data_IF_987956942842
#
_entry.id   IF_987956942842
#
_cell.length_a   1.000
_cell.length_b   1.000
_cell.length_c   1.000
_cell.angle_alpha   90.00
_cell.angle_beta   90.00
_cell.angle_gamma   90.00
#
_symmetry.space_group_name_H-M   'P 1'
#
loop_
_entity.id
_entity.type
_entity.pdbx_description
1 polymer ?
#
# COMPACT_ATOMS: atom_id res chain seq x y z
N UNK A 1 -36.15 14.30 5.30
CA UNK A 1 -35.47 15.14 5.81
C UNK A 1 -34.47 14.94 7.20
N UNK A 2 -34.75 14.35 8.17
CA UNK A 2 -34.80 14.09 9.34
C UNK A 2 -32.88 12.60 9.31
N UNK A 3 -33.17 12.07 8.80
CA UNK A 3 -31.98 11.05 7.69
C UNK A 3 -30.65 11.99 7.17
N UNK A 4 -31.51 12.72 6.24
CA UNK A 4 -29.87 13.46 5.68
C UNK A 4 -29.58 14.36 6.53
N UNK A 5 -30.13 15.47 7.10
CA UNK A 5 -29.28 16.00 8.05
C UNK A 5 -28.66 15.29 9.55
N UNK A 6 -29.39 14.01 10.06
CA UNK A 6 -28.43 13.18 10.44
C UNK A 6 -27.16 12.81 10.07
N UNK A 7 -26.87 12.49 8.56
CA UNK A 7 -25.98 11.57 7.86
C UNK A 7 -24.60 13.11 8.23
N UNK A 8 -24.94 15.00 7.51
CA UNK A 8 -24.14 15.27 7.47
C UNK A 8 -23.66 15.69 8.87
N UNK A 9 -24.53 15.91 9.68
CA UNK A 9 -24.02 15.69 11.53
C UNK A 9 -23.27 14.68 11.83
N UNK A 10 -22.83 13.52 11.25
CA UNK A 10 -22.35 12.51 11.67
C UNK A 10 -21.19 12.83 11.10
N UNK A 11 -21.31 13.35 9.62
CA UNK A 11 -20.42 13.76 8.91
C UNK A 11 -19.17 14.36 9.05
N UNK A 12 -19.78 15.53 9.61
CA UNK A 12 -19.16 17.13 9.79
C UNK A 12 -18.56 16.76 11.49
N UNK A 13 -18.96 16.31 12.47
CA UNK A 13 -18.50 15.61 14.07
C UNK A 13 -17.47 14.53 13.43
N UNK A 14 -17.25 13.63 12.54
CA UNK A 14 -15.84 12.86 12.24
C UNK A 14 -14.92 13.91 11.76
N UNK A 15 -15.15 14.54 10.90
CA UNK A 15 -14.09 15.33 9.79
C UNK A 15 -13.25 16.29 11.40
N UNK A 16 -14.43 17.01 12.17
CA UNK A 16 -13.77 17.87 13.05
C UNK A 16 -13.06 17.43 14.17
N UNK A 17 -13.12 15.99 14.52
CA UNK A 17 -13.01 14.92 15.13
C UNK A 17 -11.49 14.59 14.70
N UNK A 18 -11.63 14.76 13.19
CA UNK A 18 -9.89 13.71 12.51
C UNK A 18 -9.20 14.89 12.49
N UNK A 19 -9.70 15.99 11.99
CA UNK A 19 -8.66 17.59 12.24
C UNK A 19 -8.21 17.73 13.67
N UNK A 20 -9.00 17.68 14.92
CA UNK A 20 -8.58 18.03 16.01
C UNK A 20 -7.18 16.80 16.16
N UNK A 21 -7.37 15.63 16.25
CA UNK A 21 -6.54 14.69 16.36
C UNK A 21 -5.45 14.55 15.42
N UNK A 22 -5.63 15.08 13.85
CA UNK A 22 -4.43 15.44 13.01
C UNK A 22 -3.49 16.45 13.45
N UNK A 23 -4.23 17.79 14.38
CA UNK A 23 -3.53 18.50 14.95
C UNK A 23 -2.88 18.32 16.39
N UNK A 24 -3.36 17.91 17.13
CA UNK A 24 -2.73 16.96 18.29
C UNK A 24 -1.66 16.16 17.67
N UNK A 25 -1.97 15.37 17.13
CA UNK A 25 -0.17 14.47 16.53
C UNK A 25 0.67 15.36 15.88
N UNK A 26 0.51 16.46 15.24
CA UNK A 26 1.54 17.27 15.12
C UNK A 26 2.18 17.77 16.09
N UNK A 27 1.40 18.30 17.01
CA UNK A 27 2.21 18.87 18.00
C UNK A 27 2.80 17.65 19.33
N UNK A 28 2.75 16.59 18.78
CA UNK A 28 3.49 15.80 19.35
C UNK A 28 2.32 15.30 20.46
N UNK A 29 1.14 15.41 20.82
CA UNK A 29 0.38 14.20 21.67
C UNK A 29 -0.35 13.53 21.46
N UNK A 30 -0.78 12.45 21.55
CA UNK A 30 -1.38 11.08 21.11
C UNK A 30 -1.02 10.19 20.10
N UNK A 31 0.49 10.23 20.84
CA UNK A 31 1.33 9.39 19.68
C UNK A 31 2.04 8.10 20.20
N UNK A 32 1.46 7.18 19.18
CA UNK A 32 2.23 5.74 19.62
C UNK A 32 3.69 5.48 19.27
N UNK A 33 4.58 4.62 20.19
CA UNK A 33 5.30 3.96 20.40
C UNK A 33 6.15 3.50 19.43
N UNK A 34 6.74 2.80 18.85
CA UNK A 34 6.97 2.30 17.94
C UNK A 34 8.87 1.42 18.00
N UNK A 35 8.56 0.04 18.40
CA UNK A 35 10.21 -0.12 18.47
C UNK A 35 9.97 -0.87 17.36
N UNK A 36 11.79 -0.86 16.48
CA UNK A 36 11.87 -1.65 15.32
C UNK A 36 13.01 -2.91 15.25
N UNK A 37 12.60 -3.93 14.82
CA UNK A 37 13.53 -5.05 15.12
C UNK A 37 13.83 -5.37 13.45
N UNK A 38 15.44 -4.90 13.91
CA UNK A 38 16.62 -5.18 12.50
C UNK A 38 16.55 -4.00 11.93
N UNK A 39 17.76 -3.50 11.29
CA UNK A 39 18.32 -2.55 10.78
C UNK A 39 18.76 -2.56 9.30
N UNK A 40 17.22 -2.40 8.66
CA UNK A 40 17.32 -3.09 7.21
C UNK A 40 17.28 -1.52 6.37
N UNK A 41 17.11 -1.23 5.16
CA UNK A 41 17.01 -0.87 4.53
C UNK A 41 15.43 -0.56 4.37
N UNK A 42 14.65 -1.37 4.62
CA UNK A 42 13.00 -0.88 5.26
C UNK A 42 12.94 -0.19 6.43
N UNK A 43 13.82 -0.48 7.35
CA UNK A 43 13.51 0.31 8.51
C UNK A 43 14.09 1.67 8.37
N UNK A 44 15.09 1.68 7.39
CA UNK A 44 15.19 3.25 6.62
C UNK A 44 13.89 3.88 5.95
N UNK A 45 13.64 3.80 5.10
CA UNK A 45 12.46 3.87 4.63
C UNK A 45 11.63 3.95 5.37
N UNK A 46 10.89 3.51 6.39
CA UNK A 46 9.74 3.43 7.41
C UNK A 46 10.68 4.65 8.57
N UNK A 47 11.19 5.07 8.65
CA UNK A 47 11.67 6.11 10.03
C UNK A 47 11.40 7.25 8.90
N UNK A 48 11.69 7.37 7.80
CA UNK A 48 11.78 8.73 6.43
C UNK A 48 10.24 8.85 6.40
N UNK A 49 9.67 7.92 6.01
CA UNK A 49 8.15 8.45 6.09
C UNK A 49 7.28 8.46 7.37
N UNK A 50 7.57 8.11 8.54
CA UNK A 50 7.17 8.33 9.50
C UNK A 50 7.45 9.86 10.07
N UNK A 51 8.52 10.33 9.52
CA UNK A 51 9.21 11.95 9.69
C UNK A 51 8.06 12.46 8.81
N UNK A 52 8.41 12.18 7.75
CA UNK A 52 7.57 13.24 6.64
C UNK A 52 6.34 13.02 7.46
N UNK A 53 5.42 12.57 7.88
CA UNK A 53 4.41 12.32 7.97
C UNK A 53 4.10 12.20 9.70
N UNK A 54 4.45 13.52 10.28
CA UNK A 54 4.25 13.90 11.86
C UNK A 54 2.53 13.26 12.02
N UNK A 55 1.86 13.66 10.90
CA UNK A 55 0.28 13.89 11.31
C UNK A 55 -0.19 12.19 11.47
N UNK A 56 0.65 11.14 11.46
CA UNK A 56 0.22 10.04 11.82
C UNK A 56 0.42 9.11 13.40
N UNK A 57 1.10 10.37 13.51
CA UNK A 57 1.31 10.12 14.92
C UNK A 57 2.11 9.55 15.59
N UNK A 58 3.15 8.70 15.04
CA UNK A 58 4.36 7.52 15.29
C UNK A 58 5.81 8.11 16.23
N UNK A 59 5.99 7.47 16.64
CA UNK A 59 7.50 7.65 16.84
C UNK A 59 8.23 7.06 17.21
N UNK A 60 9.43 6.38 16.32
CA UNK A 60 10.39 5.70 16.79
C UNK A 60 11.12 5.36 18.10
N UNK A 61 11.29 4.79 18.97
CA UNK A 61 11.79 5.17 20.22
C UNK A 61 13.11 4.50 19.87
N UNK A 62 13.32 3.57 19.33
CA UNK A 62 14.47 2.62 18.71
C UNK A 62 14.96 1.39 17.85
N UNK A 63 15.99 1.40 17.38
CA UNK A 63 16.33 -0.04 16.74
C UNK A 63 16.68 -0.82 17.41
N UNK A 64 16.25 -2.58 17.30
CA UNK A 64 17.21 -3.76 17.51
C UNK A 64 17.62 -4.13 16.84
N UNK A 65 19.42 -4.80 16.72
CA UNK A 65 19.56 -5.04 15.37
C UNK A 65 20.70 -5.96 16.33
N UNK A 66 21.27 -7.17 15.67
CA UNK A 66 22.50 -7.56 16.11
C UNK A 66 23.62 -7.39 15.46
N UNK A 67 23.76 -7.34 13.73
CA UNK A 67 24.79 -7.03 13.08
C UNK A 67 25.18 -5.09 12.91
N UNK A 68 24.04 -4.42 13.71
CA UNK A 68 25.03 -2.84 13.41
C UNK A 68 25.14 -2.68 15.21
N UNK A 69 26.28 -2.30 15.08
CA UNK A 69 27.04 -1.54 16.32
C UNK A 69 25.61 -0.71 17.65
N UNK A 70 25.45 -0.90 18.77
CA UNK A 70 24.39 0.00 19.91
C UNK A 70 24.90 0.92 19.45
N UNK A 71 24.23 2.23 19.51
CA UNK A 71 24.71 3.37 19.28
C UNK A 71 24.51 4.54 17.84
N UNK A 72 24.91 3.22 16.73
CA UNK A 72 24.72 4.03 15.13
C UNK A 72 22.87 4.98 15.61
N UNK A 73 23.10 6.04 14.64
CA UNK A 73 22.07 6.72 14.58
C UNK A 73 21.91 6.73 13.08
N UNK A 74 20.85 6.70 13.16
CA UNK A 74 19.91 7.23 11.34
C UNK A 74 18.43 7.70 11.97
N UNK A 75 19.05 9.30 11.29
CA UNK A 75 18.01 10.13 11.00
C UNK A 75 17.19 10.59 12.38
N UNK A 76 17.86 10.31 13.48
CA UNK A 76 17.91 11.12 14.90
C UNK A 76 17.56 9.27 15.74
N UNK A 77 17.03 8.38 15.20
CA UNK A 77 16.86 6.99 15.63
C UNK A 77 18.13 6.39 15.84
N UNK A 78 17.84 5.80 16.96
CA UNK A 78 19.19 5.20 17.48
C UNK A 78 19.01 3.66 17.73
N UNK A 79 20.22 2.63 17.27
CA UNK A 79 20.32 1.36 17.48
C UNK A 79 20.54 1.53 19.36
N UNK A 80 19.47 1.20 19.92
CA UNK A 80 19.31 0.66 21.18
C UNK A 80 20.36 -0.46 21.84
N UNK A 81 20.02 -1.64 21.02
CA UNK A 81 20.84 -2.49 21.59
C UNK A 81 20.46 -3.57 20.68
N UNK A 82 20.67 -5.54 21.05
CA UNK A 82 20.43 -6.46 20.41
C UNK A 82 19.11 -7.13 20.40
N UNK A 83 18.92 -7.67 19.30
CA UNK A 83 17.30 -8.13 19.15
C UNK A 83 17.03 -9.17 20.34
N UNK A 84 18.19 -10.10 21.02
CA UNK A 84 17.66 -10.73 22.59
C UNK A 84 17.32 -9.99 23.44
N UNK A 85 17.73 -8.46 23.59
CA UNK A 85 16.85 -7.47 24.26
C UNK A 85 15.59 -7.16 23.99
N UNK A 86 15.12 -7.62 23.30
CA UNK A 86 13.48 -7.55 23.30
C UNK A 86 12.48 -7.80 24.38
N UNK A 87 12.96 -9.01 25.18
CA UNK A 87 12.27 -9.98 26.14
C UNK A 87 12.89 -9.10 27.18
N UNK A 88 14.00 -8.06 26.95
CA UNK A 88 13.76 -7.20 28.68
C UNK A 88 12.61 -5.61 28.77
N UNK A 89 13.13 -5.51 27.21
CA UNK A 89 12.44 -4.50 26.75
C UNK A 89 10.59 -4.03 27.08
N UNK A 90 10.42 -5.49 26.24
CA UNK A 90 8.77 -5.32 26.16
C UNK A 90 8.27 -4.85 27.29
N UNK A 91 8.30 -5.73 28.33
CA UNK A 91 7.92 -5.46 29.82
C UNK A 91 8.10 -4.38 30.63
N UNK A 92 9.04 -3.91 30.24
CA UNK A 92 9.82 -1.94 30.87
C UNK A 92 9.05 -1.26 30.36
N UNK A 93 9.07 -1.07 28.87
CA UNK A 93 8.71 0.01 28.00
C UNK A 93 7.20 -0.25 27.58
N UNK A 94 6.16 1.11 27.84
CA UNK A 94 5.55 1.29 27.23
C UNK A 94 4.99 1.47 25.63
N UNK A 95 5.38 -0.21 24.82
CA UNK A 95 5.25 -0.14 23.33
C UNK A 95 4.30 0.25 22.95
N UNK A 96 3.65 0.60 22.15
CA UNK A 96 2.31 0.44 21.01
C UNK A 96 2.42 -0.76 20.27
N UNK A 97 3.48 -0.60 19.53
CA UNK A 97 3.73 -1.43 18.30
C UNK A 97 5.39 -2.20 18.14
N UNK A 98 5.25 -2.88 17.37
CA UNK A 98 6.65 -3.37 16.83
C UNK A 98 6.45 -3.67 15.52
N UNK A 99 7.63 -3.19 15.25
CA UNK A 99 7.81 -3.51 13.64
C UNK A 99 8.89 -4.04 13.07
N UNK A 100 8.72 -5.43 12.67
CA UNK A 100 10.12 -6.31 12.64
C UNK A 100 10.65 -5.87 10.91
N UNK A 101 11.31 -5.49 10.93
CA UNK A 101 11.90 -4.73 10.05
C UNK A 101 13.42 -5.57 9.23
N UNK A 102 13.63 -7.15 9.64
CA UNK A 102 15.03 -7.60 9.21
C UNK A 102 15.23 -7.56 7.74
N UNK A 103 16.60 -7.72 7.23
CA UNK A 103 16.69 -7.93 6.07
C UNK A 103 16.84 -9.41 5.30
N UNK A 104 16.54 -9.34 4.46
CA UNK A 104 16.60 -11.10 3.61
C UNK A 104 17.39 -11.77 4.01
N UNK A 105 18.29 -11.81 3.76
CA UNK A 105 18.84 -12.66 4.85
C UNK A 105 18.98 -12.76 6.46
N UNK A 106 18.38 -12.46 7.46
CA UNK A 106 17.81 -12.48 8.64
C UNK A 106 16.50 -13.46 8.40
N UNK A 107 15.71 -13.61 7.46
CA UNK A 107 14.08 -14.02 7.76
C UNK A 107 14.28 -15.26 8.01
N UNK A 108 15.17 -16.28 8.15
CA UNK A 108 15.16 -17.24 9.27
C UNK A 108 15.01 -17.22 10.55
N UNK A 109 15.50 -15.76 11.22
CA UNK A 109 14.69 -16.05 12.30
C UNK A 109 13.36 -15.00 12.55
N UNK A 110 12.74 -14.69 11.76
CA UNK A 110 11.68 -14.28 11.90
C UNK A 110 10.88 -14.72 12.70
N UNK A 111 10.56 -16.44 12.72
CA UNK A 111 9.85 -17.16 13.39
C UNK A 111 9.98 -17.11 15.22
N UNK A 112 11.23 -16.70 15.75
CA UNK A 112 11.58 -16.58 16.79
C UNK A 112 11.53 -15.08 17.49
N UNK A 113 11.29 -14.64 16.49
CA UNK A 113 11.39 -12.60 17.19
C UNK A 113 9.87 -12.97 17.15
N UNK A 114 8.74 -13.38 16.27
CA UNK A 114 7.84 -12.81 15.85
C UNK A 114 6.69 -13.87 17.42
N UNK A 115 7.39 -14.72 17.93
CA UNK A 115 7.40 -15.76 19.10
C UNK A 115 7.33 -15.13 20.15
N UNK A 116 8.62 -14.70 19.88
CA UNK A 116 8.54 -13.51 21.22
C UNK A 116 7.65 -12.26 21.40
N UNK A 117 7.99 -11.62 20.44
CA UNK A 117 6.95 -10.59 20.49
C UNK A 117 4.99 -10.68 20.68
N UNK A 118 4.39 -12.02 19.98
CA UNK A 118 3.23 -12.52 20.53
C UNK A 118 2.97 -12.79 21.45
N UNK A 119 3.97 -13.03 22.31
CA UNK A 119 4.08 -13.43 24.29
C UNK A 119 4.05 -12.02 24.91
N UNK A 120 4.47 -10.88 24.18
CA UNK A 120 4.28 -9.42 24.64
C UNK A 120 2.94 -8.82 24.70
N UNK A 121 1.94 -9.46 24.16
CA UNK A 121 0.35 -8.55 23.35
C UNK A 121 0.92 -7.43 22.66
N UNK A 122 1.84 -6.75 22.37
CA UNK A 122 1.92 -6.19 22.00
C UNK A 122 1.62 -6.21 20.34
N UNK A 123 1.26 -5.08 19.15
CA UNK A 123 0.53 -5.03 18.19
C UNK A 123 2.09 -5.68 17.33
N UNK A 124 2.15 -6.35 16.53
CA UNK A 124 3.49 -6.69 15.77
C UNK A 124 3.15 -6.88 14.32
N UNK A 125 4.06 -5.95 13.86
CA UNK A 125 3.67 -5.63 11.96
C UNK A 125 5.19 -6.19 11.47
N UNK A 126 4.76 -7.01 10.26
CA UNK A 126 6.10 -7.10 9.53
C UNK A 126 6.22 -6.27 8.07
N UNK A 127 7.65 -5.60 7.96
CA UNK A 127 7.82 -4.95 6.90
C UNK A 127 8.91 -5.50 6.14
N UNK A 128 8.54 -6.05 4.99
CA UNK A 128 9.48 -6.84 4.30
C UNK A 128 10.42 -5.88 3.45
N UNK A 129 12.08 -6.58 3.56
CA UNK A 129 13.05 -5.83 2.55
C UNK A 129 12.82 -6.03 1.85
N UNK A 130 12.20 -6.10 0.19
CA UNK A 130 12.33 -6.51 -1.27
C UNK A 130 12.42 -5.52 -1.98
N UNK A 131 12.31 -4.64 -1.72
CA UNK A 131 12.16 -3.21 -2.52
C UNK A 131 13.86 -3.19 -3.55
N UNK A 132 14.85 -3.81 -3.23
CA UNK A 132 15.89 -4.08 -4.04
C UNK A 132 15.45 -5.09 -5.27
N UNK A 133 14.81 -6.63 -4.79
CA UNK A 133 14.01 -7.34 -5.81
C UNK A 133 13.24 -6.89 -6.49
N UNK A 134 11.97 -6.02 -6.25
CA UNK A 134 11.01 -6.07 -6.95
C UNK A 134 10.69 -4.12 -7.33
N UNK A 135 11.26 -4.30 -8.68
CA UNK A 135 11.67 -3.00 -9.04
C UNK A 135 10.23 -2.28 -9.09
N UNK A 136 8.62 -2.94 -8.69
CA UNK A 136 7.38 -2.67 -9.54
C UNK A 136 7.13 -2.17 -7.97
N UNK A 137 5.17 -1.56 -8.48
CA UNK A 137 4.91 -1.55 -7.10
C UNK A 137 4.27 -2.94 -6.83
N UNK A 138 4.43 -4.12 -5.60
CA UNK A 138 3.89 -5.07 -5.12
C UNK A 138 2.33 -4.56 -4.69
N UNK A 139 1.68 -5.65 -5.15
CA UNK A 139 0.46 -6.04 -4.36
C UNK A 139 0.00 -7.16 -3.72
N UNK A 140 -0.64 -7.09 -2.75
CA UNK A 140 -0.77 -8.51 -2.02
C UNK A 140 -2.18 -9.07 -2.28
N UNK A 141 -2.31 -10.33 -2.19
CA UNK A 141 -3.18 -11.31 -2.61
C UNK A 141 -3.76 -12.48 -1.67
N UNK A 142 -4.92 -12.49 -1.41
CA UNK A 142 -4.72 -13.46 -0.21
C UNK A 142 -5.59 -14.70 -1.28
N UNK A 143 -5.43 -15.84 -1.81
CA UNK A 143 -5.43 -17.52 -2.01
C UNK A 143 -6.07 -18.16 -0.76
N UNK A 144 -7.48 -18.02 -0.95
CA UNK A 144 -8.02 -19.04 -0.01
C UNK A 144 -6.96 -19.19 1.79
N UNK A 145 -6.50 -17.87 2.40
CA UNK A 145 -5.80 -17.81 3.13
C UNK A 145 -4.27 -18.15 2.96
N UNK A 146 -3.71 -18.40 1.87
CA UNK A 146 -2.25 -17.89 1.23
C UNK A 146 -2.71 -16.66 1.14
N UNK A 147 -1.26 -15.77 2.11
CA UNK A 147 -0.85 -14.55 1.05
C UNK A 147 0.00 -14.84 0.25
N UNK A 148 -0.13 -14.16 -1.06
CA UNK A 148 0.10 -14.05 -2.51
C UNK A 148 1.28 -12.89 -2.11
N UNK A 149 2.41 -12.32 -3.00
CA UNK A 149 3.04 -11.27 -3.23
C UNK A 149 3.20 -11.00 -4.51
N UNK A 150 2.20 -10.51 -5.42
CA UNK A 150 2.69 -10.43 -6.79
C UNK A 150 3.94 -9.49 -6.76
N UNK A 151 4.62 -9.53 -8.01
CA UNK A 151 6.20 -8.41 -8.14
C UNK A 151 5.74 -7.53 -8.84
N UNK A 152 4.21 -7.93 -10.21
CA UNK A 152 4.21 -7.58 -11.50
C UNK A 152 2.72 -6.93 -11.08
N UNK A 153 2.54 -5.44 -11.14
CA UNK A 153 1.33 -4.99 -11.20
C UNK A 153 0.76 -4.70 -12.48
N UNK A 154 -0.37 -5.83 -13.07
CA UNK A 154 -0.49 -5.62 -14.51
C UNK A 154 -2.48 -4.79 -14.18
N UNK A 155 -2.85 -4.03 -14.45
CA UNK A 155 -3.79 -2.83 -14.46
C UNK A 155 -5.10 -3.32 -14.62
N UNK A 156 -4.88 -4.34 -15.92
CA UNK A 156 -5.85 -5.24 -16.47
C UNK A 156 -6.91 -6.40 -15.76
N UNK A 157 -6.21 -6.72 -14.44
CA UNK A 157 -6.06 -7.80 -13.63
C UNK A 157 -7.23 -6.73 -12.30
N UNK A 158 -7.20 -5.88 -12.63
CA UNK A 158 -8.29 -5.39 -11.99
C UNK A 158 -9.98 -5.63 -12.45
N UNK A 159 -11.08 -5.63 -11.97
CA UNK A 159 -12.01 -6.27 -12.94
C UNK A 159 -12.76 -4.66 -12.94
N UNK A 160 -12.61 -3.45 -12.05
CA UNK A 160 -13.09 -2.09 -12.33
C UNK A 160 -12.14 -1.96 -14.15
N UNK A 161 -11.20 -1.64 -13.93
CA UNK A 161 -10.03 -1.43 -14.99
C UNK A 161 -10.73 -2.09 -16.64
N UNK A 162 -10.73 -3.30 -16.35
CA UNK A 162 -11.39 -4.32 -17.54
C UNK A 162 -12.88 -3.69 -17.69
N UNK A 163 -13.52 -3.73 -17.00
CA UNK A 163 -14.68 -3.12 -17.28
C UNK A 163 -14.85 -1.51 -17.91
N UNK A 164 -13.90 -0.42 -17.11
CA UNK A 164 -13.75 0.66 -18.02
C UNK A 164 -13.13 0.56 -19.52
N UNK A 165 -12.26 -0.02 -19.42
CA UNK A 165 -11.45 -0.80 -20.93
C UNK A 165 -12.72 -0.79 -21.88
N UNK A 166 -13.60 -2.20 -21.35
CA UNK A 166 -14.77 -2.78 -22.13
C UNK A 166 -15.65 -2.13 -22.64
N UNK A 167 -15.77 -1.00 -21.15
CA UNK A 167 -17.40 0.43 -22.14
C UNK A 167 -16.41 1.25 -22.67
N UNK A 168 -14.97 1.47 -22.82
CA UNK A 168 -14.69 2.44 -23.69
C UNK A 168 -14.66 2.14 -24.84
N UNK A 169 -13.55 0.34 -25.47
CA UNK A 169 -13.91 -0.17 -26.52
C UNK A 169 -15.22 -0.13 -27.21
N UNK A 170 -16.38 -0.20 -26.99
CA UNK A 170 -17.80 -0.59 -27.19
C UNK A 170 -17.99 0.53 -27.72
N UNK A 171 -17.96 2.00 -27.04
CA UNK A 171 -18.30 2.97 -27.32
C UNK A 171 -17.51 4.11 -28.33
N UNK A 172 -16.20 3.19 -28.66
CA UNK A 172 -15.15 3.67 -29.14
C UNK A 172 -15.67 2.90 -30.72
N UNK A 173 -16.09 1.60 -30.99
CA UNK A 173 -16.37 1.18 -31.87
C UNK A 173 -17.48 1.70 -32.45
N UNK A 174 -18.91 2.30 -31.18
CA UNK A 174 -19.79 2.78 -32.21
C UNK A 174 -19.77 4.27 -33.01
N UNK A 175 -18.86 4.80 -32.10
CA UNK A 175 -18.72 5.95 -32.97
C UNK A 175 -18.00 6.08 -33.84
N UNK A 176 -16.76 4.32 -33.84
CA UNK A 176 -15.81 4.25 -34.93
C UNK A 176 -16.89 4.29 -36.23
N UNK A 177 -18.11 3.05 -36.03
CA UNK A 177 -19.28 2.36 -37.29
C UNK A 177 -19.68 4.36 -38.02
N UNK A 178 -20.64 4.74 -36.68
CA UNK A 178 -21.32 5.92 -37.03
C UNK A 178 -20.21 7.05 -38.54
N UNK A 179 -19.21 7.20 -37.63
CA UNK A 179 -18.31 8.40 -38.41
C UNK A 179 -17.57 7.92 -39.81
N UNK A 180 -17.82 6.68 -39.95
CA UNK A 180 -17.45 6.01 -41.32
C UNK A 180 -18.30 4.99 -41.97
N UNK A 181 -19.65 5.06 -41.74
CA UNK A 181 -21.30 4.75 -42.39
C UNK A 181 -21.33 5.70 -43.32
N UNK A 182 -20.85 6.60 -43.48
CA UNK A 182 -21.26 7.22 -44.71
C UNK A 182 -20.49 6.95 -46.07
N UNK A 183 -19.19 7.40 -45.68
CA UNK A 183 -18.31 6.67 -46.83
C UNK A 183 -17.96 5.32 -46.89
N UNK A 184 -18.45 4.40 -46.24
CA UNK A 184 -18.93 3.27 -46.37
C UNK A 184 -20.11 2.87 -47.67
N UNK A 185 -21.23 3.59 -47.03
CA UNK A 185 -21.87 3.89 -47.79
C UNK A 185 -21.99 4.30 -48.99
N UNK A 186 -21.19 5.18 -49.45
CA UNK A 186 -21.31 6.25 -50.67
C UNK A 186 -20.13 5.11 -51.65
N UNK A 187 -19.21 4.43 -50.76
CA UNK A 187 -18.44 3.06 -52.03
C UNK A 187 -18.93 1.93 -52.19
N UNK A 188 -20.38 1.96 -50.94
CA UNK A 188 -21.06 0.53 -51.61
C UNK A 188 -21.52 1.09 -53.14
N UNK A 189 -22.13 2.53 -52.82
CA UNK A 189 -23.14 3.34 -54.24
C UNK A 189 -22.33 2.47 -55.42
N UNK A 190 -20.64 3.73 -55.31
CA UNK A 190 -19.85 3.68 -56.44
C UNK A 190 -19.62 2.11 -56.86
N UNK A 191 -19.37 1.47 -56.23
CA UNK A 191 -19.18 -0.34 -56.49
C UNK A 191 -20.64 -0.84 -57.10
N UNK A 192 -21.98 -0.40 -56.72
CA UNK A 192 -22.71 -0.88 -57.29
C UNK A 192 -23.02 -0.29 -58.91
N UNK A 193 -22.84 0.75 -59.07
CA UNK A 193 -22.77 1.99 -59.79
C UNK A 193 -21.80 1.24 -61.28
N UNK A 194 -20.70 1.06 -61.25
CA UNK A 194 -19.54 0.60 -61.83
C UNK A 194 -19.20 -1.00 -61.64
N UNK A 195 -19.44 -1.95 -60.91
CA UNK A 195 -19.65 -3.17 -61.29
C UNK A 195 -20.79 -3.97 -60.78
N UNK A 196 -21.15 -5.54 -62.10
CA UNK A 196 -22.13 -6.28 -61.75
C UNK A 196 -22.06 -7.20 -60.35
N UNK A 197 -20.91 -7.26 -59.75
CA UNK A 197 -20.52 -8.10 -58.76
C UNK A 197 -21.34 -7.53 -56.81
N UNK A 198 -20.73 -8.87 -56.36
CA UNK A 198 -21.23 -8.78 -54.73
C UNK A 198 -20.74 -7.49 -54.23
N UNK A 199 -21.13 -6.58 -53.14
CA UNK A 199 -20.67 -5.86 -52.19
C UNK A 199 -19.39 -6.16 -51.21
N UNK A 200 -19.90 -7.22 -50.88
CA UNK A 200 -18.62 -8.16 -50.17
C UNK A 200 -18.03 -9.04 -50.49
N UNK A 201 -17.04 -9.24 -50.83
CA UNK A 201 -16.39 -10.84 -51.24
C UNK A 201 -16.32 -11.53 -50.01
N UNK A 202 -16.63 -12.93 -49.74
CA UNK A 202 -16.26 -13.54 -49.28
C UNK A 202 -14.92 -14.42 -48.93
#
# INVERSE_FOLDING_TARGET
IFCVVNIFMEWGVRLLIYSILKDMRKRGLNQKQILLVGYSRAAEEYIDRIKENPQWGYIVRGILDDNVPAGTLYNGVKVIGRIANLTVILPANRLDEIAITLGLSEYYRLEEIVAMCEKSGVHTKFIPDYNKIIPTKPYTEDILGLPVINIRYVPLSNTFNAMVKRTMDVVGSIMAIIVSSPVMLLMCILIKLTSPGPLIYK
#
